data_IF_033756003684
#
_entry.id   IF_033756003684
#
_cell.length_a   1.000
_cell.length_b   1.000
_cell.length_c   1.000
_cell.angle_alpha   90.00
_cell.angle_beta   90.00
_cell.angle_gamma   90.00
#
_symmetry.space_group_name_H-M   'P 1'
#
loop_
_entity.id
_entity.type
_entity.pdbx_description
1 polymer ?
#
# COMPACT_ATOMS: atom_id res chain seq x y z
N UNK A 1 19.06 -18.03 14.12
CA UNK A 1 18.83 -16.96 13.94
C UNK A 1 18.11 -16.62 15.20
N UNK A 2 18.76 -15.64 15.87
CA UNK A 2 17.89 -14.80 16.86
C UNK A 2 16.47 -14.67 16.94
N UNK A 3 15.85 -15.38 17.53
CA UNK A 3 14.44 -15.04 16.43
C UNK A 3 13.42 -14.08 17.64
N UNK A 4 14.23 -12.70 18.59
CA UNK A 4 13.68 -11.71 19.26
C UNK A 4 13.39 -10.78 18.21
N UNK A 5 12.73 -10.97 16.92
CA UNK A 5 12.64 -9.87 15.96
C UNK A 5 10.82 -10.52 15.96
N UNK A 6 10.30 -11.19 16.14
CA UNK A 6 8.69 -11.36 15.81
C UNK A 6 8.16 -10.22 17.38
N UNK A 7 7.22 -9.42 16.44
CA UNK A 7 6.28 -8.55 17.27
C UNK A 7 5.25 -9.93 18.10
N UNK A 8 5.45 -10.30 19.43
CA UNK A 8 4.68 -10.89 19.79
C UNK A 8 3.35 -10.91 19.94
N UNK A 9 2.80 -9.85 19.44
CA UNK A 9 1.82 -8.68 19.77
C UNK A 9 0.83 -8.26 18.38
N UNK A 10 1.16 -8.79 16.79
CA UNK A 10 0.47 -8.76 15.88
C UNK A 10 -1.47 -8.58 16.42
N UNK A 11 -1.57 -8.94 17.58
CA UNK A 11 -2.96 -8.55 17.73
C UNK A 11 -3.15 -8.25 19.35
N UNK A 12 -2.65 -7.29 19.56
CA UNK A 12 -2.74 -7.03 21.00
C UNK A 12 -4.12 -7.20 22.10
N UNK A 13 -4.89 -6.66 21.58
CA UNK A 13 -6.58 -6.51 21.85
C UNK A 13 -7.33 -6.82 20.81
N UNK A 14 -8.23 -7.60 21.36
CA UNK A 14 -9.84 -7.74 20.47
C UNK A 14 -9.77 -8.27 19.37
N UNK A 15 -8.41 -9.22 19.24
CA UNK A 15 -8.54 -9.58 17.50
C UNK A 15 -7.94 -8.53 16.29
N UNK A 16 -7.87 -7.05 17.15
CA UNK A 16 -7.26 -6.25 16.10
C UNK A 16 -5.93 -5.71 15.59
N UNK A 17 -5.68 -5.94 14.57
CA UNK A 17 -4.20 -5.80 14.10
C UNK A 17 -4.02 -4.63 14.78
N UNK A 18 -2.13 -4.72 15.26
CA UNK A 18 -1.55 -3.58 15.36
C UNK A 18 -0.54 -3.28 13.96
N UNK A 19 -0.51 -2.00 13.42
CA UNK A 19 -0.50 -1.55 12.24
C UNK A 19 1.22 -1.41 12.10
N UNK A 20 2.20 -1.01 13.20
CA UNK A 20 3.39 -0.93 13.36
C UNK A 20 4.21 -2.39 13.51
N UNK A 21 3.34 -3.45 14.00
CA UNK A 21 3.63 -4.53 13.96
C UNK A 21 3.81 -5.44 12.94
N UNK A 22 2.45 -5.19 12.69
CA UNK A 22 2.32 -5.86 11.03
C UNK A 22 3.04 -5.33 9.67
N UNK A 23 3.60 -3.72 9.98
CA UNK A 23 4.59 -3.31 8.89
C UNK A 23 5.77 -4.19 9.51
N UNK A 24 6.34 -4.06 10.33
CA UNK A 24 7.49 -4.23 10.77
C UNK A 24 7.71 -5.94 10.01
N UNK A 25 6.55 -6.69 10.60
CA UNK A 25 6.55 -8.30 10.01
C UNK A 25 6.85 -8.44 9.04
N UNK A 26 6.28 -7.59 8.02
CA UNK A 26 6.42 -7.50 6.53
C UNK A 26 7.89 -7.09 5.95
N UNK A 27 8.62 -6.43 6.52
CA UNK A 27 9.94 -6.33 6.14
C UNK A 27 10.66 -7.43 6.71
N UNK A 28 10.33 -7.89 7.92
CA UNK A 28 11.32 -9.60 8.45
C UNK A 28 11.19 -10.56 7.15
N UNK A 29 9.62 -10.81 6.92
CA UNK A 29 9.44 -11.68 5.84
C UNK A 29 10.37 -11.21 4.70
N UNK A 30 10.63 -9.96 4.20
CA UNK A 30 11.03 -9.59 2.96
C UNK A 30 13.06 -9.95 3.42
N UNK A 31 13.27 -9.50 4.23
CA UNK A 31 14.82 -9.78 5.14
C UNK A 31 14.93 -11.46 5.21
N UNK A 32 14.51 -12.28 5.36
CA UNK A 32 13.94 -13.48 5.80
C UNK A 32 14.05 -14.44 4.25
N UNK A 33 13.06 -13.84 3.01
CA UNK A 33 13.20 -14.55 1.97
C UNK A 33 14.08 -14.07 1.18
N UNK A 34 14.78 -13.02 1.33
CA UNK A 34 16.15 -12.59 0.85
C UNK A 34 17.39 -14.02 1.26
N UNK A 35 17.34 -13.96 2.83
CA UNK A 35 18.45 -14.98 3.33
C UNK A 35 18.25 -16.43 2.79
N UNK A 36 16.47 -16.98 2.57
CA UNK A 36 16.64 -18.21 2.06
C UNK A 36 16.98 -17.88 0.96
N UNK A 37 16.78 -17.07 -0.34
CA UNK A 37 17.20 -16.72 -1.44
C UNK A 37 18.87 -17.03 -1.88
N UNK A 38 19.26 -16.46 -1.02
CA UNK A 38 20.83 -16.76 -1.26
C UNK A 38 21.79 -18.20 0.01
N UNK A 39 21.08 -18.58 0.60
CA UNK A 39 21.75 -20.00 1.36
C UNK A 39 21.32 -21.13 0.05
N UNK A 40 20.01 -21.07 -0.51
CA UNK A 40 19.43 -22.06 -1.02
C UNK A 40 20.00 -22.23 -2.30
N UNK A 41 19.93 -21.12 -3.06
CA UNK A 41 20.26 -20.67 -4.02
C UNK A 41 21.56 -20.22 -4.52
N UNK A 42 21.89 -19.29 -3.74
CA UNK A 42 23.21 -18.94 -3.49
C UNK A 42 22.90 -17.06 -4.42
N UNK A 43 21.59 -17.07 -4.89
CA UNK A 43 21.11 -15.40 -5.31
C UNK A 43 21.01 -14.39 -4.32
N UNK A 44 21.48 -13.25 -4.60
CA UNK A 44 21.42 -12.09 -3.94
C UNK A 44 20.20 -11.35 -4.42
N UNK A 45 19.83 -10.99 -3.60
CA UNK A 45 18.30 -10.32 -4.20
C UNK A 45 18.04 -9.28 -2.50
N UNK A 46 18.60 -7.91 -2.69
CA UNK A 46 17.94 -7.10 -1.98
C UNK A 46 16.48 -6.89 -1.69
N UNK A 47 15.51 -6.86 -0.60
CA UNK A 47 14.22 -7.20 -0.51
C UNK A 47 13.85 -5.90 0.33
N UNK A 48 12.93 -4.94 0.00
CA UNK A 48 12.52 -3.96 0.96
C UNK A 48 11.02 -4.08 0.90
N UNK A 49 10.24 -4.41 2.20
CA UNK A 49 8.84 -4.63 1.86
C UNK A 49 8.44 -4.08 3.20
N UNK A 50 6.64 -3.16 3.19
CA UNK A 50 6.45 -2.59 3.75
C UNK A 50 4.63 -2.78 3.74
N UNK A 51 4.00 -1.97 4.62
CA UNK A 51 2.32 -2.08 4.52
C UNK A 51 1.85 -1.34 3.65
N UNK A 52 0.92 -1.92 2.77
CA UNK A 52 0.43 -1.03 1.71
C UNK A 52 -1.15 -0.74 1.91
N UNK A 53 -1.31 0.54 1.68
CA UNK A 53 -2.92 1.10 1.89
C UNK A 53 -3.08 1.48 2.93
N UNK A 54 -4.28 2.29 3.17
CA UNK A 54 -4.57 3.55 4.21
C UNK A 54 -4.79 3.03 5.28
N UNK A 55 -4.80 1.72 5.93
CA UNK A 55 -5.40 1.11 6.89
C UNK A 55 -4.46 1.86 8.18
N UNK A 56 -3.52 2.73 8.26
CA UNK A 56 -2.43 2.84 9.24
C UNK A 56 -2.85 4.59 9.61
N UNK A 57 -4.23 5.19 8.74
CA UNK A 57 -4.70 6.12 9.13
C UNK A 57 -5.94 6.03 9.91
N UNK A 58 -6.23 4.57 10.56
CA UNK A 58 -7.58 4.56 11.20
C UNK A 58 -6.96 3.70 12.81
N UNK A 59 -5.71 3.70 12.42
CA UNK A 59 -5.25 3.15 14.03
C UNK A 59 -5.63 4.43 15.40
N UNK A 60 -5.09 3.94 16.16
CA UNK A 60 -4.65 4.69 17.40
C UNK A 60 -3.15 4.89 18.03
N UNK A 61 -2.80 5.90 18.60
CA UNK A 61 -1.69 6.60 18.97
C UNK A 61 -0.57 5.04 19.46
N UNK A 62 -1.10 3.85 19.51
CA UNK A 62 0.01 2.83 19.61
C UNK A 62 0.18 1.98 18.38
N UNK A 63 -0.70 2.16 17.41
CA UNK A 63 -0.56 1.48 16.49
C UNK A 63 -1.76 0.36 15.84
N UNK A 64 -3.00 0.77 16.97
CA UNK A 64 -3.55 -0.35 16.80
C UNK A 64 -5.26 -0.21 15.98
N UNK A 65 -5.23 -0.82 15.08
CA UNK A 65 -6.25 -0.44 14.04
C UNK A 65 -7.49 -0.35 14.98
N UNK A 66 -8.41 0.97 14.56
CA UNK A 66 -9.77 1.58 15.22
C UNK A 66 -10.85 0.43 14.76
N UNK A 67 -10.34 -0.03 13.83
CA UNK A 67 -11.59 -1.43 12.50
C UNK A 67 -11.06 -2.08 12.35
N UNK A 68 -11.68 -3.41 12.74
CA UNK A 68 -10.95 -4.61 11.81
C UNK A 68 -10.60 -4.63 10.51
N UNK A 69 -9.31 -4.93 10.11
CA UNK A 69 -8.55 -4.94 9.06
C UNK A 69 -8.83 -6.34 8.47
N UNK A 70 -9.24 -6.46 7.67
CA UNK A 70 -9.98 -7.72 6.88
C UNK A 70 -9.12 -7.56 5.64
N UNK A 71 -8.13 -6.99 4.88
CA UNK A 71 -7.28 -7.21 3.70
C UNK A 71 -5.75 -7.03 4.20
N UNK A 72 -5.11 -7.90 4.39
CA UNK A 72 -3.81 -7.57 4.58
C UNK A 72 -2.61 -7.11 3.28
N UNK A 73 -2.46 -5.90 3.12
CA UNK A 73 -1.70 -5.73 2.07
C UNK A 73 -0.11 -5.24 2.25
N UNK A 74 1.02 -5.93 1.47
CA UNK A 74 2.30 -5.52 1.58
C UNK A 74 2.69 -4.93 0.31
N UNK A 75 3.39 -4.39 0.34
CA UNK A 75 4.23 -3.58 -0.93
C UNK A 75 5.87 -4.14 -0.97
N UNK A 76 6.46 -4.85 -2.04
CA UNK A 76 7.72 -5.70 -2.14
C UNK A 76 8.12 -5.11 -2.89
N UNK A 77 9.55 -4.15 -3.08
CA UNK A 77 10.75 -4.22 -3.55
C UNK A 77 11.77 -5.02 -4.17
N UNK A 78 11.70 -5.29 -5.15
CA UNK A 78 12.50 -6.32 -5.90
C UNK A 78 13.58 -5.69 -7.00
N UNK A 79 15.24 -5.88 -6.84
CA UNK A 79 15.92 -5.64 -7.71
C UNK A 79 16.01 -5.99 -9.33
N UNK A 80 16.07 -4.75 -10.10
CA UNK A 80 15.73 -5.21 -11.41
C UNK A 80 17.09 -5.69 -11.91
N UNK A 81 17.11 -5.91 -13.44
CA UNK A 81 18.44 -5.87 -14.40
C UNK A 81 19.19 -6.94 -13.71
N UNK A 82 18.81 -7.91 -13.51
CA UNK A 82 19.77 -8.84 -12.36
C UNK A 82 18.67 -10.43 -12.20
N UNK A 83 19.56 -11.22 -11.25
CA UNK A 83 18.86 -12.70 -11.41
C UNK A 83 17.73 -12.76 -11.31
N UNK A 84 16.71 -11.93 -10.92
CA UNK A 84 15.31 -12.54 -10.69
C UNK A 84 14.17 -11.48 -12.43
N UNK A 85 15.22 -11.88 -13.71
CA UNK A 85 14.80 -11.15 -14.50
C UNK A 85 14.80 -13.11 -15.50
N UNK A 86 15.37 -13.71 -14.75
CA UNK A 86 15.22 -15.34 -14.95
C UNK A 86 14.03 -15.80 -14.66
N UNK A 87 12.80 -16.47 -15.55
CA UNK A 87 11.77 -16.56 -15.09
C UNK A 87 11.93 -17.79 -13.93
N UNK A 88 12.97 -18.61 -13.95
CA UNK A 88 13.51 -19.90 -12.73
C UNK A 88 13.64 -19.48 -11.30
N UNK A 89 14.28 -17.96 -11.62
CA UNK A 89 14.84 -17.57 -10.56
C UNK A 89 13.71 -16.75 -9.47
N UNK A 90 12.88 -16.48 -10.51
CA UNK A 90 11.34 -15.84 -9.66
C UNK A 90 10.28 -16.55 -9.54
N UNK A 91 10.30 -17.82 -10.23
CA UNK A 91 9.27 -18.52 -9.53
C UNK A 91 9.95 -18.97 -8.48
N UNK A 92 11.62 -19.43 -8.20
CA UNK A 92 11.96 -20.06 -6.95
C UNK A 92 11.61 -18.98 -5.96
N UNK A 93 11.73 -18.00 -6.01
CA UNK A 93 11.22 -16.48 -5.04
C UNK A 93 10.00 -16.84 -4.83
N UNK A 94 9.15 -16.48 -5.71
CA UNK A 94 7.65 -16.55 -5.44
C UNK A 94 7.46 -17.92 -4.33
N UNK A 95 7.65 -19.27 -4.56
CA UNK A 95 7.90 -20.56 -3.79
C UNK A 95 8.17 -20.02 -2.87
N UNK A 96 9.21 -19.65 -2.28
CA UNK A 96 10.31 -19.39 -1.12
C UNK A 96 9.20 -18.11 -0.28
N UNK A 97 9.09 -17.07 -1.02
CA UNK A 97 7.71 -16.24 -0.80
C UNK A 97 6.67 -16.91 0.21
N UNK A 98 5.65 -17.28 -0.47
CA UNK A 98 4.54 -17.74 0.13
C UNK A 98 4.81 -18.89 1.01
N UNK A 99 5.41 -19.97 1.32
CA UNK A 99 5.95 -20.53 2.26
C UNK A 99 6.08 -19.54 3.59
N UNK A 100 7.09 -18.86 3.25
CA UNK A 100 7.29 -18.13 4.18
C UNK A 100 6.71 -17.02 4.55
N UNK A 101 5.12 -16.39 3.53
CA UNK A 101 4.52 -16.04 4.02
C UNK A 101 3.62 -16.52 5.11
N UNK A 102 3.46 -17.75 4.39
CA UNK A 102 2.22 -18.73 5.34
C UNK A 102 2.67 -19.20 6.68
N UNK A 103 4.01 -19.42 6.40
CA UNK A 103 4.48 -20.03 7.98
C UNK A 103 4.76 -18.95 8.76
N UNK A 104 4.61 -17.72 8.58
CA UNK A 104 5.13 -16.76 9.89
C UNK A 104 3.43 -16.12 9.99
N UNK A 105 2.53 -15.84 9.01
CA UNK A 105 1.01 -15.48 9.62
C UNK A 105 0.56 -16.74 10.24
N UNK A 106 0.55 -18.06 10.30
CA UNK A 106 0.61 -19.10 11.11
C UNK A 106 0.69 -18.80 12.61
N UNK A 107 2.04 -18.23 12.57
CA UNK A 107 2.16 -18.05 14.29
C UNK A 107 1.08 -17.06 14.99
N UNK A 108 0.61 -16.18 14.19
CA UNK A 108 -0.42 -15.09 14.87
C UNK A 108 -1.92 -15.69 14.19
N UNK A 109 -1.86 -17.07 14.22
CA UNK A 109 -3.20 -17.63 14.10
C UNK A 109 -4.14 -17.29 12.58
N UNK A 110 -3.54 -16.46 11.60
CA UNK A 110 -3.95 -16.68 10.41
C UNK A 110 -3.55 -18.37 9.33
N UNK A 111 -4.12 -18.54 9.10
CA UNK A 111 -4.10 -19.71 7.78
C UNK A 111 -4.32 -19.41 6.59
N UNK A 112 -3.14 -18.78 5.78
CA UNK A 112 -2.93 -18.61 4.67
C UNK A 112 -2.97 -19.83 3.62
N UNK A 113 -3.80 -19.54 2.48
CA UNK A 113 -4.02 -20.96 1.76
C UNK A 113 -4.11 -20.44 0.12
N UNK A 114 -4.26 -21.40 -0.84
CA UNK A 114 -4.78 -21.33 -1.92
C UNK A 114 -3.88 -20.16 -2.60
N UNK A 115 -2.01 -20.19 -2.84
CA UNK A 115 -0.92 -19.28 -3.71
C UNK A 115 -1.63 -18.95 -4.69
N UNK A 116 -1.88 -17.80 -5.07
CA UNK A 116 -1.99 -17.07 -6.48
C UNK A 116 -1.28 -15.76 -6.92
N UNK A 117 0.00 -16.16 -7.79
CA UNK A 117 1.10 -15.38 -8.01
C UNK A 117 0.83 -15.28 -9.50
N UNK A 118 1.33 -13.60 -9.98
CA UNK A 118 1.67 -13.40 -11.40
C UNK A 118 0.46 -12.70 -12.03
N UNK A 119 -0.26 -12.10 -11.37
CA UNK A 119 -1.53 -11.24 -11.85
C UNK A 119 -1.06 -9.89 -11.21
N UNK A 120 -1.27 -9.17 -13.46
CA UNK A 120 -0.70 -8.28 -13.38
C UNK A 120 -1.96 -6.72 -12.86
N UNK A 121 -0.53 -5.66 -11.90
CA UNK A 121 -1.68 -4.87 -11.65
C UNK A 121 -1.67 -3.51 -12.72
N UNK A 122 -3.31 -3.08 -12.93
CA UNK A 122 -3.41 -2.43 -14.25
C UNK A 122 -2.32 -1.23 -13.76
N UNK A 123 -2.17 -0.49 -14.58
CA UNK A 123 -1.58 1.13 -14.92
C UNK A 123 -0.26 0.72 -14.37
N UNK A 124 0.41 -0.35 -14.82
CA UNK A 124 2.04 -0.98 -14.67
C UNK A 124 2.70 -0.79 -15.45
N UNK A 125 4.09 -0.92 -15.71
CA UNK A 125 4.97 -0.87 -16.61
C UNK A 125 4.81 -1.93 -17.69
N UNK A 126 4.70 -1.66 -19.00
CA UNK A 126 4.11 -2.71 -19.73
C UNK A 126 4.92 -3.77 -20.07
N UNK A 127 6.45 -3.60 -19.49
CA UNK A 127 7.65 -4.31 -19.97
C UNK A 127 7.57 -5.19 -18.47
N UNK A 128 7.68 -4.51 -17.24
CA UNK A 128 8.13 -4.91 -16.12
C UNK A 128 6.79 -4.79 -15.40
N UNK A 129 5.51 -5.02 -15.55
CA UNK A 129 4.11 -4.48 -14.36
C UNK A 129 4.88 -5.35 -13.26
N UNK A 130 4.14 -4.83 -12.08
CA UNK A 130 3.70 -4.92 -11.24
C UNK A 130 3.01 -6.05 -10.79
N UNK A 131 3.26 -6.98 -10.47
CA UNK A 131 2.90 -8.28 -10.22
C UNK A 131 2.48 -8.87 -8.63
N UNK A 132 1.23 -9.51 -8.27
CA UNK A 132 1.19 -9.77 -7.24
C UNK A 132 0.93 -11.26 -6.71
N UNK A 133 1.18 -11.73 -5.50
CA UNK A 133 0.80 -12.99 -4.65
C UNK A 133 -0.32 -12.53 -3.60
N UNK A 134 -1.64 -13.22 -4.06
CA UNK A 134 -2.72 -13.61 -2.95
C UNK A 134 -2.54 -14.43 -2.59
N UNK A 135 -3.06 -14.92 -1.03
CA UNK A 135 -3.70 -16.02 -0.27
C UNK A 135 -5.04 -15.83 0.34
N UNK A 136 -5.54 -16.70 0.63
CA UNK A 136 -7.17 -16.84 1.36
C UNK A 136 -6.88 -17.13 2.41
N UNK A 137 -7.26 -16.65 3.38
CA UNK A 137 -7.13 -16.10 4.79
C UNK A 137 -8.82 -17.45 5.19
N UNK A 138 -8.37 -18.65 6.19
CA UNK A 138 -9.69 -19.24 6.54
C UNK A 138 -10.02 -19.46 7.83
N UNK A 139 -8.70 -18.96 8.72
CA UNK A 139 -9.73 -18.56 10.42
C UNK A 139 -10.75 -17.46 10.28
N UNK A 140 -10.88 -16.29 9.48
CA UNK A 140 -12.00 -15.46 9.54
C UNK A 140 -11.60 -13.77 10.31
N UNK A 141 -10.29 -13.69 10.44
CA UNK A 141 -9.32 -12.81 10.87
C UNK A 141 -9.28 -12.15 10.29
N UNK A 142 -8.90 -12.31 8.98
CA UNK A 142 -9.22 -11.59 7.24
C UNK A 142 -9.72 -12.50 6.38
N UNK A 143 -9.22 -11.84 5.62
CA UNK A 143 -9.91 -11.64 3.93
C UNK A 143 -9.33 -12.96 2.74
N UNK A 144 -7.99 -12.13 3.04
CA UNK A 144 -6.53 -12.59 2.34
C UNK A 144 -5.59 -11.74 2.64
N UNK A 145 -4.47 -12.37 2.15
CA UNK A 145 -3.19 -11.63 2.51
C UNK A 145 -2.61 -11.26 0.91
N UNK A 146 -2.72 -9.61 0.49
CA UNK A 146 -1.55 -9.53 -0.95
C UNK A 146 -0.53 -9.03 -0.69
N UNK A 147 0.52 -9.50 -1.72
CA UNK A 147 1.84 -8.55 -2.27
C UNK A 147 1.76 -8.28 -3.09
N UNK A 148 2.26 -7.31 -3.32
CA UNK A 148 2.60 -6.25 -4.52
C UNK A 148 4.19 -6.51 -4.76
N UNK A 149 4.52 -6.94 -6.00
CA UNK A 149 6.01 -7.10 -6.07
C UNK A 149 6.01 -6.05 -7.52
N UNK A 150 7.26 -4.97 -6.54
CA UNK A 150 7.11 -4.16 -7.73
C UNK A 150 8.31 -4.41 -8.41
N UNK A 151 9.23 -3.72 -9.61
CA UNK A 151 10.64 -3.97 -9.85
C UNK A 151 10.74 -2.51 -9.82
N UNK A 152 11.83 -2.63 -8.59
CA UNK A 152 13.11 -1.29 -8.40
C UNK A 152 13.58 -1.58 -7.46
N UNK A 153 15.17 -1.31 -7.09
CA UNK A 153 15.35 -1.25 -5.56
C UNK A 153 15.14 -0.05 -5.34
N UNK A 154 13.88 0.05 -4.74
CA UNK A 154 13.71 1.18 -3.63
C UNK A 154 12.96 1.44 -2.65
N UNK A 155 13.07 2.18 -1.62
CA UNK A 155 12.39 2.15 -0.31
C UNK A 155 10.78 1.79 -0.56
N UNK A 156 10.03 1.51 1.06
CA UNK A 156 8.52 0.99 0.87
C UNK A 156 8.34 2.15 0.41
N UNK A 157 8.52 3.48 0.90
CA UNK A 157 7.64 4.77 0.74
C UNK A 157 7.92 5.07 -0.74
N UNK A 158 9.24 5.54 -1.12
CA UNK A 158 9.24 5.43 -2.42
C UNK A 158 8.24 4.95 -3.39
N UNK A 159 7.73 3.12 -3.36
CA UNK A 159 6.62 2.75 -3.94
C UNK A 159 5.10 3.19 -3.43
N UNK A 160 5.20 3.49 -2.14
CA UNK A 160 3.93 4.38 -2.00
C UNK A 160 3.64 5.36 -2.47
N UNK A 161 4.59 6.28 -3.00
CA UNK A 161 4.66 7.79 -3.50
C UNK A 161 4.67 7.59 -4.93
N UNK A 162 5.28 6.55 -5.77
CA UNK A 162 5.04 6.06 -7.48
C UNK A 162 3.55 5.15 -7.52
N UNK A 163 2.89 4.12 -6.39
CA UNK A 163 1.72 3.72 -6.49
C UNK A 163 0.34 4.77 -6.45
N UNK A 164 0.81 6.34 -6.05
CA UNK A 164 -0.17 7.28 -6.26
C UNK A 164 -0.34 7.49 -7.62
N UNK A 165 0.72 7.34 -8.29
CA UNK A 165 0.33 7.86 -9.72
C UNK A 165 -0.44 6.81 -10.52
N UNK A 166 -0.18 5.83 -10.20
CA UNK A 166 -1.08 4.99 -10.75
C UNK A 166 -2.71 4.42 -10.27
N UNK A 167 -2.90 4.97 -8.94
CA UNK A 167 -3.64 5.33 -8.70
C UNK A 167 -4.78 6.68 -8.80
N UNK A 168 -4.29 7.38 -9.33
CA UNK A 168 -4.50 8.34 -9.72
C UNK A 168 -5.76 7.90 -11.34
N UNK A 169 -4.86 7.13 -11.88
CA UNK A 169 -5.36 6.73 -13.25
C UNK A 169 -6.06 5.75 -13.09
N UNK A 170 -6.41 4.86 -11.66
CA UNK A 170 -7.44 4.51 -11.56
C UNK A 170 -8.66 5.19 -11.33
N UNK A 171 -8.64 5.93 -10.07
CA UNK A 171 -9.15 6.54 -9.74
C UNK A 171 -9.99 7.54 -11.16
N UNK A 172 -9.45 8.20 -12.19
CA UNK A 172 -9.49 9.14 -13.20
C UNK A 172 -11.19 7.97 -13.89
N UNK A 173 -11.11 6.80 -14.04
CA UNK A 173 -11.82 6.13 -15.04
C UNK A 173 -13.48 5.99 -14.18
N UNK A 174 -13.41 6.72 -12.96
CA UNK A 174 -15.02 6.57 -12.18
C UNK A 174 -15.35 8.67 -11.95
N UNK A 175 -13.77 8.87 -11.42
CA UNK A 175 -13.91 10.22 -10.93
C UNK A 175 -13.40 11.09 -12.36
N UNK A 176 -13.49 11.12 -13.13
CA UNK A 176 -13.44 11.90 -14.76
C UNK A 176 -14.44 12.85 -14.48
N UNK A 177 -14.49 14.45 -14.24
CA UNK A 177 -15.50 15.09 -14.92
C UNK A 177 -15.97 15.12 -16.14
N UNK A 178 -15.17 15.10 -17.03
CA UNK A 178 -15.70 14.86 -18.59
C UNK A 178 -16.31 13.55 -18.66
N UNK A 179 -16.55 12.90 -18.16
CA UNK A 179 -17.31 11.51 -18.20
C UNK A 179 -18.48 10.93 -17.12
N UNK A 180 -19.79 10.87 -18.10
CA UNK A 180 -20.84 10.63 -16.68
C UNK A 180 -21.07 9.61 -16.13
N UNK A 181 -20.51 9.84 -14.71
CA UNK A 181 -20.57 8.36 -13.34
C UNK A 181 -21.23 7.95 -14.00
N UNK A 182 -20.50 6.92 -13.93
CA UNK A 182 -21.01 5.48 -14.04
C UNK A 182 -21.76 4.73 -13.02
N UNK A 183 -22.91 4.10 -13.10
CA UNK A 183 -23.71 3.02 -12.08
C UNK A 183 -22.83 2.21 -11.90
N UNK A 184 -22.05 2.05 -10.47
CA UNK A 184 -21.44 0.62 -10.40
C UNK A 184 -21.88 0.38 -8.88
N UNK A 185 -21.20 -1.19 -8.61
CA UNK A 185 -21.93 -1.63 -7.66
C UNK A 185 -21.24 -0.96 -6.14
N UNK A 186 -22.51 -1.04 -4.76
CA UNK A 186 -21.74 -0.26 -3.77
C UNK A 186 -20.31 -0.84 -3.10
N UNK A 187 -19.75 -1.66 -3.72
CA UNK A 187 -18.57 -2.73 -3.40
C UNK A 187 -17.72 -2.22 -3.70
N UNK A 188 -17.68 -2.02 -5.52
CA UNK A 188 -16.61 -0.98 -5.96
C UNK A 188 -16.81 -0.13 -5.77
N UNK A 189 -17.76 1.04 -5.41
CA UNK A 189 -17.63 2.57 -5.42
C UNK A 189 -16.91 2.36 -3.80
N UNK A 190 -17.32 1.91 -2.76
CA UNK A 190 -16.54 1.36 -1.46
C UNK A 190 -15.23 1.52 -1.62
N UNK A 191 -14.45 0.42 -2.44
CA UNK A 191 -12.77 0.75 -2.95
C UNK A 191 -12.32 1.97 -4.06
N UNK A 192 -12.95 2.78 -4.36
CA UNK A 192 -12.66 4.23 -4.91
C UNK A 192 -12.60 4.85 -4.07
N UNK A 193 -13.52 5.43 -2.72
CA UNK A 193 -13.93 6.43 -2.08
C UNK A 193 -12.91 6.02 -1.24
N UNK A 194 -12.37 4.34 -0.44
CA UNK A 194 -11.13 4.18 0.20
C UNK A 194 -10.08 4.71 -0.72
N UNK A 195 -9.71 4.77 -1.90
CA UNK A 195 -7.90 4.85 -2.65
C UNK A 195 -8.27 6.11 -2.73
N UNK A 196 -9.35 7.32 -2.62
CA UNK A 196 -9.47 8.90 -2.61
C UNK A 196 -9.31 9.12 -1.35
N UNK A 197 -9.21 8.84 -0.04
CA UNK A 197 -8.67 8.68 1.17
C UNK A 197 -7.47 8.35 1.29
N UNK A 198 -6.38 7.05 0.57
CA UNK A 198 -5.59 6.76 0.87
C UNK A 198 -4.82 7.96 -0.09
N UNK A 199 -5.12 8.21 -1.10
CA UNK A 199 -3.82 8.98 -1.99
C UNK A 199 -4.47 10.41 -1.40
N UNK A 200 -4.98 11.17 -1.11
CA UNK A 200 -5.48 12.05 -0.31
C UNK A 200 -4.25 12.29 0.42
N UNK A 201 -4.31 11.44 1.91
CA UNK A 201 -3.45 11.57 2.94
C UNK A 201 -1.90 11.21 3.10
N UNK A 202 -1.86 10.27 1.46
CA UNK A 202 -0.22 10.22 0.80
C UNK A 202 0.22 11.15 0.74
N UNK A 203 -0.78 12.09 -0.45
CA UNK A 203 0.29 13.07 -0.95
C UNK A 203 -0.31 14.78 -0.23
N UNK A 204 -0.47 14.64 0.77
CA UNK A 204 -1.34 15.81 1.67
C UNK A 204 0.11 17.00 1.22
N UNK A 205 1.34 16.37 2.30
CA UNK A 205 2.21 17.70 2.23
C UNK A 205 3.08 17.86 0.60
N UNK A 206 2.25 17.40 -0.40
CA UNK A 206 2.68 17.99 -1.63
C UNK A 206 1.24 18.85 -1.92
N UNK A 207 0.29 18.69 -2.11
CA UNK A 207 -0.80 19.23 -2.13
C UNK A 207 -0.99 21.08 -2.02
N UNK A 208 -1.33 21.92 -2.99
CA UNK A 208 -1.86 23.17 -2.58
C UNK A 208 -2.41 23.55 -1.02
N UNK A 209 -2.36 24.69 -0.85
CA UNK A 209 -2.81 25.48 0.25
C UNK A 209 -4.58 25.38 -0.29
N UNK A 210 -4.70 26.16 -1.50
CA UNK A 210 -6.11 26.23 -1.86
C UNK A 210 -6.42 24.77 -2.29
N UNK A 211 -6.04 23.73 -2.75
CA UNK A 211 -6.24 22.30 -2.88
C UNK A 211 -7.05 21.66 -1.44
N UNK A 212 -6.05 21.80 -0.54
CA UNK A 212 -6.42 21.33 0.57
C UNK A 212 -7.46 22.12 1.15
N UNK A 213 -7.58 23.60 1.23
CA UNK A 213 -8.88 24.27 1.87
C UNK A 213 -10.28 23.91 1.24
N UNK A 214 -10.17 23.35 0.26
CA UNK A 214 -11.27 23.19 -1.23
C UNK A 214 -11.95 21.27 -0.71
N UNK A 215 -10.87 20.60 -0.32
CA UNK A 215 -11.05 19.51 0.09
C UNK A 215 -11.14 18.76 1.08
N UNK A 216 -10.41 19.49 2.11
CA UNK A 216 -10.83 19.25 3.85
C UNK A 216 -12.28 18.63 3.85
N UNK A 217 -12.83 19.41 3.75
CA UNK A 217 -14.35 19.26 4.47
C UNK A 217 -15.05 18.09 3.70
N UNK A 218 -14.91 17.49 2.57
CA UNK A 218 -15.33 16.23 2.13
C UNK A 218 -14.49 15.59 2.42
N UNK A 219 -13.04 15.50 2.64
CA UNK A 219 -12.23 14.04 2.79
C UNK A 219 -12.66 13.67 4.52
N UNK A 220 -12.89 15.17 5.06
CA UNK A 220 -13.08 15.29 6.84
C UNK A 220 -14.66 14.37 6.89
N UNK A 221 -15.97 14.57 5.86
CA UNK A 221 -16.74 14.04 5.58
C UNK A 221 -16.65 12.70 5.26
N UNK A 222 -15.94 11.86 4.19
CA UNK A 222 -15.60 10.69 3.93
C UNK A 222 -15.35 9.95 4.67
N UNK A 223 -14.17 10.38 5.61
CA UNK A 223 -13.70 9.36 6.32
C UNK A 223 -14.67 9.21 8.08
N UNK A 224 -15.33 10.23 8.45
CA UNK A 224 -16.04 9.80 9.32
C UNK A 224 -17.17 8.85 8.90
N UNK A 225 -17.59 8.80 7.59
CA UNK A 225 -18.62 7.88 7.33
C UNK A 225 -17.64 6.30 7.21
N UNK A 226 -16.40 6.78 6.57
CA UNK A 226 -15.35 5.49 6.23
C UNK A 226 -14.90 4.19 7.59
N UNK A 227 -15.00 5.37 8.90
CA UNK A 227 -15.08 4.75 9.94
C UNK A 227 -16.26 4.44 10.71
N UNK A 228 -17.53 4.88 10.32
CA UNK A 228 -19.06 4.13 10.66
C UNK A 228 -18.92 2.98 10.13
N UNK A 229 -18.46 2.83 8.69
CA UNK A 229 -18.88 1.57 7.89
C UNK A 229 -19.24 2.03 6.46
N UNK A 230 -20.00 3.00 6.24
CA UNK A 230 -21.10 3.28 5.12
C UNK A 230 -21.60 1.93 4.77
N UNK A 231 -22.60 1.91 5.24
CA UNK A 231 -23.74 0.60 5.28
C UNK A 231 -24.76 0.75 4.48
N UNK A 232 -25.56 2.26 3.86
CA UNK A 232 -26.10 2.02 3.05
C UNK A 232 -25.66 2.35 1.61
N UNK A 233 -26.11 1.93 0.37
CA UNK A 233 -25.91 2.14 -0.94
C UNK A 233 -26.09 3.82 -1.21
N UNK A 234 -27.60 3.99 -1.06
CA UNK A 234 -27.24 5.42 -0.68
C UNK A 234 -26.06 6.86 0.04
N UNK A 235 -25.78 6.11 1.24
CA UNK A 235 -24.57 6.98 1.59
C UNK A 235 -23.38 6.95 0.55
N UNK A 236 -23.21 5.72 0.31
CA UNK A 236 -22.06 5.27 -0.40
C UNK A 236 -21.85 6.30 -1.96
N UNK A 237 -22.84 6.06 -2.62
CA UNK A 237 -23.62 7.28 -3.90
C UNK A 237 -22.87 8.67 -3.17
N UNK A 238 -24.00 8.93 -2.41
CA UNK A 238 -23.82 10.52 -1.55
C UNK A 238 -22.35 10.80 -1.58
N UNK A 239 -21.48 10.04 -1.15
CA UNK A 239 -20.02 10.20 -1.14
C UNK A 239 -19.48 10.70 -2.79
N UNK A 240 -19.58 9.17 -2.99
CA UNK A 240 -19.44 9.23 -4.59
C UNK A 240 -19.29 10.54 -5.21
N UNK A 241 -20.53 11.25 -5.37
CA UNK A 241 -21.12 12.57 -6.29
C UNK A 241 -20.40 13.07 -5.03
N UNK A 242 -20.34 13.72 -4.09
CA UNK A 242 -19.57 14.43 -3.38
C UNK A 242 -17.78 14.63 -4.04
N UNK A 243 -17.41 13.50 -3.89
CA UNK A 243 -15.63 13.51 -4.45
C UNK A 243 -15.95 13.59 -6.11
N UNK A 244 -16.82 13.23 -6.43
CA UNK A 244 -16.96 13.46 -8.36
C UNK A 244 -16.71 14.70 -8.72
N UNK A 245 -18.20 14.95 -8.00
CA UNK A 245 -18.42 16.90 -8.51
C UNK A 245 -17.57 17.74 -7.86
N UNK A 246 -16.80 17.61 -6.85
CA UNK A 246 -15.58 18.27 -6.11
C UNK A 246 -13.99 18.17 -7.16
N UNK A 247 -13.81 17.36 -8.66
CA UNK A 247 -12.71 17.74 -8.98
C UNK A 247 -11.61 16.65 -8.28
N UNK A 248 -11.74 15.93 -7.28
CA UNK A 248 -10.49 15.81 -6.12
C UNK A 248 -9.16 15.30 -7.26
N UNK A 249 -9.62 14.09 -8.01
CA UNK A 249 -8.58 13.39 -8.18
C UNK A 249 -7.70 14.57 -9.49
N UNK A 250 -8.28 15.72 -10.03
CA UNK A 250 -6.92 16.99 -10.43
C UNK A 250 -6.37 17.60 -9.50
N UNK A 251 -6.85 17.68 -8.60
CA UNK A 251 -5.62 18.24 -7.23
C UNK A 251 -4.50 17.16 -7.33
N UNK A 252 -4.87 16.02 -6.83
CA UNK A 252 -3.80 14.84 -6.55
C UNK A 252 -2.88 14.59 -7.91
N UNK A 253 -3.63 14.98 -9.16
CA UNK A 253 -2.85 14.66 -10.64
C UNK A 253 -1.85 15.41 -10.66
N UNK A 254 -2.11 16.96 -10.27
CA UNK A 254 -1.74 18.40 -9.98
C UNK A 254 -0.11 18.20 -9.16
N UNK A 255 -0.30 17.57 -8.29
CA UNK A 255 0.70 17.63 -6.94
C UNK A 255 1.70 16.87 -7.63
N UNK A 256 1.30 16.13 -8.55
CA UNK A 256 2.78 14.33 -9.35
C UNK A 256 3.30 15.18 -10.43
N UNK A 257 1.99 15.60 -11.15
CA UNK A 257 2.31 15.99 -12.75
C UNK A 257 3.52 17.12 -12.64
N UNK A 258 3.55 18.29 -12.21
CA UNK A 258 4.83 19.06 -11.96
C UNK A 258 6.53 18.89 -11.80
N UNK A 259 6.20 17.63 -10.54
CA UNK A 259 7.85 17.34 -10.32
C UNK A 259 8.17 16.37 -11.20
N UNK A 260 7.27 15.53 -11.43
CA UNK A 260 8.00 14.11 -13.06
C UNK A 260 8.03 14.53 -14.06
N UNK A 261 7.08 15.82 -14.63
CA UNK A 261 7.81 16.11 -15.71
C UNK A 261 8.98 17.03 -15.88
N UNK A 262 9.45 17.65 -14.68
CA UNK A 262 10.67 17.96 -15.00
C UNK A 262 11.83 17.25 -14.73
N UNK A 263 11.28 15.78 -14.70
CA UNK A 263 12.69 14.37 -15.35
C UNK A 263 12.34 14.01 -16.22
N UNK A 264 11.33 14.64 -17.43
CA UNK A 264 10.87 13.89 -18.40
C UNK A 264 9.63 12.73 -18.24
N UNK A 265 9.48 12.65 -16.92
CA UNK A 265 8.23 11.22 -17.08
C UNK A 265 7.21 12.14 -16.70
N UNK A 266 6.25 11.46 -17.69
CA UNK A 266 4.65 11.32 -17.47
C UNK A 266 3.63 10.34 -17.27
N UNK A 267 3.34 11.45 -16.30
CA UNK A 267 2.16 10.32 -15.26
C UNK A 267 0.97 9.82 -15.82
N UNK A 268 0.80 10.40 -17.25
CA UNK A 268 -0.44 10.33 -18.06
C UNK A 268 -0.14 8.44 -18.41
N UNK A 269 1.16 8.20 -18.82
CA UNK A 269 1.63 7.68 -19.68
C UNK A 269 2.87 6.79 -18.81
N UNK A 270 2.52 5.98 -17.50
CA UNK A 270 3.51 5.28 -16.57
C UNK A 270 3.82 3.79 -17.16
N UNK A 271 2.66 2.98 -18.63
CA UNK A 271 2.92 2.00 -18.82
C UNK A 271 4.29 1.93 -19.50
N UNK A 272 4.41 3.25 -20.18
CA UNK A 272 5.59 3.39 -21.47
C UNK A 272 6.54 4.10 -20.65
N UNK A 273 6.80 4.23 -19.24
CA UNK A 273 8.11 4.85 -18.77
C UNK A 273 9.19 3.58 -18.96
N UNK A 274 10.19 4.28 -18.82
CA UNK A 274 11.90 3.21 -19.21
C UNK A 274 11.94 2.54 -18.14
N UNK A 275 12.27 1.22 -18.03
CA UNK A 275 11.98 0.08 -17.02
C UNK A 275 12.77 0.59 -15.97
N UNK A 276 14.41 1.24 -15.75
CA UNK A 276 15.11 1.84 -15.12
C UNK A 276 14.18 2.81 -14.31
N UNK A 277 13.18 3.81 -14.43
CA UNK A 277 12.47 4.21 -13.91
C UNK A 277 11.15 4.11 -13.18
N UNK A 278 11.02 2.81 -13.22
CA UNK A 278 9.95 1.63 -12.38
C UNK A 278 9.92 2.46 -10.83
N UNK A 279 9.11 2.87 -10.46
CA UNK A 279 9.40 3.29 -8.73
C UNK A 279 10.32 4.71 -8.85
N UNK A 280 10.71 5.17 -9.67
CA UNK A 280 11.44 6.37 -9.57
C UNK A 280 10.44 7.21 -8.91
N UNK A 281 10.98 7.87 -8.37
CA UNK A 281 10.14 9.45 -7.27
C UNK A 281 11.28 10.59 -7.47
N UNK A 282 10.45 11.93 -8.27
CA UNK A 282 11.29 13.05 -8.02
C UNK A 282 11.84 13.44 -6.62
N UNK A 283 12.91 13.93 -6.26
CA UNK A 283 13.63 14.25 -5.49
C UNK A 283 13.11 15.17 -4.79
N UNK A 284 12.70 16.22 -4.91
CA UNK A 284 11.54 17.37 -4.27
C UNK A 284 9.87 16.33 -3.93
N UNK A 285 9.77 15.58 -4.61
CA UNK A 285 8.77 15.05 -3.44
C UNK A 285 8.94 13.75 -2.53
N UNK A 286 10.38 13.01 -2.78
CA UNK A 286 10.77 12.36 -1.34
C UNK A 286 11.35 13.30 -0.73
N UNK A 287 11.69 14.83 -0.86
CA UNK A 287 11.47 15.22 0.87
C UNK A 287 10.49 16.13 1.72
N UNK A 288 8.78 16.45 0.96
CA UNK A 288 7.83 16.43 1.35
C UNK A 288 7.00 15.03 2.00
N UNK A 289 7.20 13.97 0.81
CA UNK A 289 6.38 12.84 1.48
C UNK A 289 7.12 11.57 2.14
N UNK A 290 8.15 11.83 2.04
CA UNK A 290 8.81 10.50 2.87
C UNK A 290 8.73 10.92 4.16
N UNK A 291 9.22 11.77 4.67
CA UNK A 291 8.93 12.22 6.27
C UNK A 291 7.69 12.08 6.83
N UNK A 292 6.63 12.65 6.09
CA UNK A 292 5.33 12.17 6.27
C UNK A 292 4.78 11.12 6.25
N UNK A 293 5.34 10.04 5.80
CA UNK A 293 4.87 8.38 5.91
C UNK A 293 5.45 7.85 6.57
N UNK A 294 6.85 8.36 7.46
CA UNK A 294 7.67 7.70 7.95
C UNK A 294 7.12 8.35 9.42
N UNK A 295 6.23 9.69 10.20
CA UNK A 295 5.90 10.29 10.56
C UNK A 295 5.10 8.84 11.91
N UNK A 296 3.87 8.38 11.14
CA UNK A 296 3.30 7.79 12.19
C UNK A 296 3.96 6.32 12.58
N UNK A 297 4.51 5.85 12.23
CA UNK A 297 5.03 4.46 11.90
C UNK A 297 6.13 4.92 13.36
N UNK A 298 6.80 6.12 13.49
CA UNK A 298 7.82 6.38 14.56
C UNK A 298 7.09 7.03 16.11
N UNK A 299 5.70 7.49 15.35
CA UNK A 299 5.09 7.55 16.47
C UNK A 299 4.67 7.07 17.14
N UNK A 300 3.83 5.44 16.49
CA UNK A 300 3.90 4.43 17.28
C UNK A 300 4.62 3.64 18.00
N UNK A 301 5.62 3.94 17.49
CA UNK A 301 7.28 2.78 17.69
C UNK A 301 7.51 4.23 19.27
N UNK A 302 7.60 5.09 19.38
CA UNK A 302 8.20 6.04 20.52
C UNK A 302 6.88 5.82 21.82
N UNK A 303 5.62 5.42 21.48
CA UNK A 303 4.37 5.35 22.11
C UNK A 303 4.64 3.64 22.66
N UNK A 304 5.36 2.80 22.06
CA UNK A 304 4.49 1.57 22.53
C UNK A 304 6.38 1.10 23.36
N UNK A 305 7.61 2.34 23.04
CA UNK A 305 8.91 1.80 23.76
C UNK A 305 8.28 2.30 25.53
N UNK A 306 7.45 3.78 25.60
CA UNK A 306 7.06 4.37 26.93
C UNK A 306 6.13 3.35 27.57
N UNK A 307 5.08 2.67 26.76
CA UNK A 307 4.65 1.69 27.45
C UNK A 307 5.32 0.41 28.10
N UNK A 308 6.17 0.08 27.62
CA UNK A 308 7.14 -0.58 27.94
C UNK A 308 8.39 -0.33 29.13
N UNK A 309 8.24 0.68 29.23
CA UNK A 309 9.21 1.16 30.21
C UNK A 309 8.41 1.50 31.77
N UNK A 310 7.43 2.14 31.43
CA UNK A 310 6.17 2.00 32.37
C UNK A 310 5.74 1.14 32.88
N UNK A 311 5.62 -0.63 32.50
CA UNK A 311 5.36 -1.62 32.95
C UNK A 311 6.59 -2.60 33.56
#
# INVERSE_FOLDING_TARGET
MNYNILPGNLYPKEDRINLYYFHNLLQVIGESVAQQMYQQHRIRIPITAGMWGGSYMVADDDGQAKTKVVRLYSIVNLPQNGPLDKIENFECLMEIYQQTFATTFKRYGLNLVDPCWGETIPYSNRVQPTTTLQMWETTGKAKFARAFFVRQEATWEESIIYDMVRNIKVLKELLDINIRPMKKDSSELKFLLQDVLITYYTLYAALTPDFVEHAQPIIKSLFDQFITGMHSEETIEEQYQKVYSNALVYGFEEALQNPYKKEGLDIKNIEEWPVEKINHVPQELKEKLIPALQAPWKKFHDNLEKHRITK
#
